data_IF_786357897784
#
_entry.id   IF_786357897784
#
_cell.length_a   1.000
_cell.length_b   1.000
_cell.length_c   1.000
_cell.angle_alpha   90.00
_cell.angle_beta   90.00
_cell.angle_gamma   90.00
#
_symmetry.space_group_name_H-M   'P 1'
#
loop_
_entity.id
_entity.type
_entity.pdbx_description
1 polymer ?
#
# COMPACT_ATOMS: atom_id res chain seq x y z
N UNK A 1 -15.06 1.12 -1.70
CA UNK A 1 -13.93 0.16 -1.32
C UNK A 1 -13.47 0.15 -0.48
N UNK A 2 -13.17 -0.51 0.22
CA UNK A 2 -12.79 -1.25 1.70
C UNK A 2 -11.18 -1.13 1.72
N UNK A 3 -10.42 -0.59 2.02
CA UNK A 3 -8.80 -0.23 2.07
C UNK A 3 -8.27 -0.87 3.14
N UNK A 4 -7.64 -1.49 2.97
CA UNK A 4 -6.59 -2.42 3.68
C UNK A 4 -5.17 -2.42 3.74
N UNK A 5 -4.45 -2.11 5.08
CA UNK A 5 -3.36 -2.04 5.38
C UNK A 5 -2.65 -3.38 6.02
N UNK A 6 -1.74 -3.84 5.41
CA UNK A 6 -1.01 -4.34 6.24
C UNK A 6 0.00 -4.20 6.43
N UNK A 7 0.38 -3.98 7.49
CA UNK A 7 1.69 -3.06 8.35
C UNK A 7 1.87 -1.62 8.16
N UNK A 8 1.08 -0.81 9.57
CA UNK A 8 1.34 0.39 9.98
C UNK A 8 2.79 0.75 10.21
N UNK A 9 3.64 0.30 9.97
CA UNK A 9 4.95 1.30 10.30
C UNK A 9 4.74 3.05 9.62
N UNK A 10 6.23 3.37 10.18
CA UNK A 10 6.62 4.83 9.25
C UNK A 10 5.74 5.31 8.19
N UNK A 11 6.08 4.40 6.84
CA UNK A 11 5.49 4.43 5.46
C UNK A 11 3.93 4.41 5.63
N UNK A 12 3.40 2.97 5.88
CA UNK A 12 1.89 2.88 6.46
C UNK A 12 1.32 3.81 6.65
N UNK A 13 1.86 4.07 7.78
CA UNK A 13 1.07 5.33 8.75
C UNK A 13 1.05 6.63 8.19
N UNK A 14 1.68 7.08 7.20
CA UNK A 14 1.70 8.18 7.00
C UNK A 14 1.19 8.55 6.36
N UNK A 15 1.07 7.04 4.96
CA UNK A 15 0.07 7.18 4.19
C UNK A 15 -1.58 7.44 4.45
N UNK A 16 -2.14 6.83 5.50
CA UNK A 16 -3.02 6.36 6.42
C UNK A 16 -3.24 7.39 6.98
N UNK A 17 -2.72 8.16 7.52
CA UNK A 17 -2.40 10.32 8.30
C UNK A 17 -3.34 10.53 6.70
N UNK A 18 -2.50 10.70 5.27
CA UNK A 18 -2.44 11.56 4.32
C UNK A 18 -4.20 11.00 3.74
N UNK A 19 -4.64 9.46 3.75
CA UNK A 19 -5.75 9.21 2.86
C UNK A 19 -6.99 9.63 4.05
N UNK A 20 -6.42 9.83 5.33
CA UNK A 20 -7.84 10.35 6.13
C UNK A 20 -8.03 11.39 6.14
N UNK A 21 -6.76 12.77 6.12
CA UNK A 21 -6.96 14.08 6.29
C UNK A 21 -7.63 14.74 5.25
N UNK A 22 -7.03 14.27 4.12
CA UNK A 22 -8.04 14.79 2.94
C UNK A 22 -9.09 14.11 2.47
N UNK A 23 -9.79 13.12 3.72
CA UNK A 23 -10.90 12.25 3.53
C UNK A 23 -11.51 11.51 1.70
N UNK A 24 -10.30 11.10 1.57
CA UNK A 24 -9.80 10.62 0.46
C UNK A 24 -10.68 8.50 0.53
N UNK A 25 -10.64 8.61 1.73
CA UNK A 25 -11.73 7.25 2.10
C UNK A 25 -12.03 7.27 3.59
N UNK A 26 -13.09 7.10 3.81
CA UNK A 26 -13.92 7.50 4.90
C UNK A 26 -13.17 6.50 6.00
N UNK A 27 -13.24 6.80 7.20
CA UNK A 27 -12.29 6.09 8.19
C UNK A 27 -12.94 4.69 8.79
N UNK A 28 -13.94 4.36 8.76
CA UNK A 28 -15.07 3.33 8.61
C UNK A 28 -14.44 2.41 7.59
N UNK A 29 -14.29 3.00 6.08
CA UNK A 29 -13.19 2.01 4.97
C UNK A 29 -12.32 1.78 5.36
N UNK A 30 -11.69 2.39 6.03
CA UNK A 30 -10.39 1.61 6.63
C UNK A 30 -9.73 0.52 7.40
N UNK A 31 -9.11 -0.91 7.06
CA UNK A 31 -8.84 -1.70 7.74
C UNK A 31 -6.74 -1.40 7.94
N UNK A 32 -6.68 -2.08 8.86
CA UNK A 32 -5.00 -2.04 9.50
C UNK A 32 -5.08 -3.32 10.52
N UNK A 33 -3.67 -4.14 9.67
CA UNK A 33 -3.00 -5.17 10.33
C UNK A 33 -1.82 -4.77 10.85
N UNK A 34 -1.27 -5.01 12.23
CA UNK A 34 0.12 -4.85 12.14
C UNK A 34 0.55 -5.38 13.65
N UNK A 35 1.63 -5.89 13.65
CA UNK A 35 2.57 -6.80 14.72
C UNK A 35 2.21 -6.07 16.06
N UNK A 36 2.00 -5.39 15.96
CA UNK A 36 2.05 -3.99 17.49
C UNK A 36 0.63 -3.41 17.15
N UNK A 37 -0.59 -3.77 17.51
CA UNK A 37 -1.62 -3.21 17.45
C UNK A 37 -2.06 -2.23 18.71
N UNK A 38 -1.01 -2.09 19.75
CA UNK A 38 -1.04 -1.09 21.30
C UNK A 38 -0.68 -0.08 20.45
N UNK A 39 0.26 0.02 19.43
CA UNK A 39 0.44 1.73 18.54
C UNK A 39 -0.40 2.27 18.16
N UNK A 40 -2.05 1.58 18.03
CA UNK A 40 -2.76 1.90 16.81
C UNK A 40 -3.53 2.76 17.59
N UNK A 41 -3.71 3.27 18.67
CA UNK A 41 -4.75 4.30 19.40
C UNK A 41 -5.40 5.28 18.88
N UNK A 42 -4.50 5.81 17.91
CA UNK A 42 -4.41 7.06 17.51
C UNK A 42 -5.59 6.62 15.82
N UNK A 43 -5.55 5.60 15.11
CA UNK A 43 -6.30 5.19 14.18
C UNK A 43 -7.56 4.72 15.18
N UNK A 44 -7.71 3.75 16.23
CA UNK A 44 -8.99 3.33 16.60
C UNK A 44 -9.71 4.75 16.67
N UNK A 45 -9.02 5.68 17.38
CA UNK A 45 -9.83 6.88 18.30
C UNK A 45 -10.64 7.45 16.70
N UNK A 46 -9.86 7.73 15.56
CA UNK A 46 -10.14 8.50 14.24
C UNK A 46 -11.05 7.11 13.74
N UNK A 47 -11.58 6.40 14.16
CA UNK A 47 -12.62 5.36 13.66
C UNK A 47 -12.13 3.89 12.06
N UNK A 48 -10.61 4.11 12.27
CA UNK A 48 -10.00 2.90 11.63
C UNK A 48 -10.13 1.71 12.28
N UNK A 49 -10.97 0.55 11.53
CA UNK A 49 -10.52 -0.87 11.95
C UNK A 49 -9.12 -1.48 12.01
N UNK A 50 -8.87 -2.06 13.29
CA UNK A 50 -7.69 -2.16 13.57
C UNK A 50 -7.93 -4.14 13.29
N UNK A 51 -7.66 -5.20 12.93
CA UNK A 51 -7.54 -6.30 12.65
C UNK A 51 -6.78 -6.91 13.31
N UNK A 52 -7.19 -8.43 14.05
CA UNK A 52 -6.11 -8.84 14.96
C UNK A 52 -5.13 -9.69 13.77
N UNK A 53 -5.25 -10.17 12.54
CA UNK A 53 -4.77 -10.68 11.75
C UNK A 53 -4.31 -9.84 10.48
N UNK A 54 -3.73 -10.77 9.59
CA UNK A 54 -3.46 -10.07 7.82
C UNK A 54 -4.56 -10.98 7.32
N UNK A 55 -5.21 -12.04 7.57
CA UNK A 55 -6.11 -13.00 6.89
C UNK A 55 -7.52 -12.31 6.92
N UNK A 56 -7.83 -12.07 8.46
CA UNK A 56 -9.22 -11.14 8.07
C UNK A 56 -9.22 -9.99 8.04
N UNK A 57 -8.01 -9.00 7.70
CA UNK A 57 -7.42 -7.73 7.33
C UNK A 57 -8.44 -8.00 5.79
N UNK A 58 -8.09 -8.88 4.80
CA UNK A 58 -7.48 -9.47 3.64
C UNK A 58 -9.40 -9.69 3.50
N UNK A 59 -10.00 -10.22 3.80
CA UNK A 59 -11.32 -10.90 3.48
C UNK A 59 -12.38 -10.12 3.70
N UNK A 60 -11.65 -8.74 4.48
CA UNK A 60 -12.74 -7.34 4.84
C UNK A 60 -12.23 -6.46 3.74
N UNK A 61 -11.27 -6.56 3.39
CA UNK A 61 -10.66 -5.15 2.68
C UNK A 61 -10.95 -5.82 0.85
N UNK A 62 -11.55 -4.94 0.00
CA UNK A 62 -11.04 -5.33 -1.39
C UNK A 62 -10.07 -4.51 -1.75
N UNK A 63 -9.04 -3.53 -1.92
CA UNK A 63 -7.97 -2.91 -2.15
C UNK A 63 -6.96 -3.23 -0.79
N UNK A 64 -5.62 -4.04 -0.75
CA UNK A 64 -4.86 -4.34 -0.24
C UNK A 64 -3.45 -3.37 -0.51
N UNK A 65 -3.00 -2.80 0.87
CA UNK A 65 -1.76 -2.01 0.66
C UNK A 65 -0.46 -2.82 1.44
N UNK A 66 0.38 -3.46 0.56
CA UNK A 66 1.34 -3.93 1.38
C UNK A 66 2.77 -3.49 1.66
N UNK A 67 2.60 -2.59 2.73
CA UNK A 67 3.54 -1.99 3.34
C UNK A 67 4.45 -2.48 4.53
N UNK A 68 4.80 -3.32 4.59
CA UNK A 68 5.82 -4.07 5.52
C UNK A 68 7.01 -4.17 4.91
N UNK A 69 8.44 -4.80 5.53
CA UNK A 69 9.72 -4.44 5.51
C UNK A 69 9.99 -5.37 4.42
N UNK A 70 11.13 -5.35 3.27
CA UNK A 70 10.86 -6.30 2.43
C UNK A 70 10.95 -7.97 2.67
N UNK A 71 12.52 -8.09 4.21
CA UNK A 71 12.38 -9.07 5.12
C UNK A 71 10.84 -9.57 4.97
N UNK A 72 10.08 -9.20 5.21
CA UNK A 72 8.88 -10.09 5.98
C UNK A 72 7.80 -10.49 4.51
N UNK A 73 8.15 -9.92 3.61
CA UNK A 73 7.14 -9.64 2.23
C UNK A 73 6.79 -11.03 2.33
N UNK A 74 7.79 -11.67 1.67
CA UNK A 74 6.96 -13.04 1.43
C UNK A 74 6.65 -14.21 2.15
N UNK A 75 7.20 -14.21 3.66
CA UNK A 75 6.34 -14.54 5.10
C UNK A 75 4.63 -14.31 4.56
N UNK A 76 4.76 -12.92 4.64
CA UNK A 76 3.33 -12.50 4.72
C UNK A 76 2.55 -12.79 3.66
N UNK A 77 2.83 -12.16 2.02
CA UNK A 77 2.26 -13.14 0.84
C UNK A 77 1.84 -14.69 1.44
N UNK A 78 2.75 -15.60 1.64
CA UNK A 78 2.50 -17.24 1.93
C UNK A 78 1.64 -17.21 2.99
N UNK A 79 1.21 -16.32 4.09
CA UNK A 79 0.33 -16.27 4.89
C UNK A 79 -0.80 -16.05 4.50
N UNK A 80 -1.20 -15.44 3.38
CA UNK A 80 -2.64 -14.65 2.95
C UNK A 80 -3.43 -14.66 1.64
N UNK A 81 -1.62 -15.98 1.01
CA UNK A 81 -2.27 -16.26 -0.38
C UNK A 81 -3.51 -16.56 -0.61
N UNK A 82 -4.36 -17.70 -0.51
CA UNK A 82 -5.63 -18.05 -0.38
C UNK A 82 -6.47 -16.69 -0.36
N UNK A 83 -6.49 -15.90 0.42
CA UNK A 83 -7.29 -14.89 0.62
C UNK A 83 -7.14 -13.67 -0.36
N UNK A 84 -6.09 -13.85 -0.58
CA UNK A 84 -5.61 -12.42 -2.28
C UNK A 84 -5.96 -12.70 -3.31
N UNK A 85 -6.84 -14.18 -3.87
CA UNK A 85 -7.37 -14.63 -4.98
C UNK A 85 -8.31 -13.50 -5.19
N UNK A 86 -8.44 -12.78 -6.46
CA UNK A 86 -9.23 -12.43 -6.86
C UNK A 86 -9.17 -10.21 -6.29
N UNK A 87 -8.20 -9.78 -5.47
CA UNK A 87 -7.81 -8.82 -4.38
C UNK A 87 -7.53 -8.20 -5.53
N UNK A 88 -7.46 -6.66 -5.28
CA UNK A 88 -6.46 -5.68 -5.55
C UNK A 88 -5.44 -5.38 -5.02
N UNK A 89 -4.01 -5.71 -5.52
CA UNK A 89 -2.74 -4.93 -4.41
C UNK A 89 -1.98 -4.24 -4.91
N UNK A 90 -1.47 -3.07 -3.95
CA UNK A 90 -0.95 -1.97 -3.89
C UNK A 90 0.68 -2.30 -3.24
N UNK A 91 1.77 -2.76 -3.95
CA UNK A 91 2.77 -2.67 -2.99
C UNK A 91 3.85 -1.56 -3.04
N UNK A 92 3.74 -1.30 -1.67
CA UNK A 92 5.01 -0.42 -1.03
C UNK A 92 6.40 -0.55 -0.98
N UNK A 93 6.53 -1.96 -1.19
CA UNK A 93 7.90 -2.65 -0.64
C UNK A 93 9.18 -2.48 -1.21
N UNK A 94 9.83 -1.86 -0.79
CA UNK A 94 11.05 -1.75 -1.53
C UNK A 94 11.89 -3.16 -1.95
N UNK A 95 12.44 -2.89 -3.30
CA UNK A 95 13.14 -3.57 -3.82
C UNK A 95 12.59 -5.19 -4.16
N UNK A 96 11.40 -5.37 -4.02
CA UNK A 96 10.69 -5.81 -4.88
C UNK A 96 9.80 -5.75 -6.41
N UNK A 97 10.68 -6.65 -6.98
CA UNK A 97 10.50 -5.97 -8.73
C UNK A 97 9.00 -6.58 -9.17
N UNK A 98 8.12 -6.60 -10.50
CA UNK A 98 7.27 -6.27 -11.27
C UNK A 98 7.35 -8.32 -11.26
N UNK A 99 8.15 -9.01 -11.54
CA UNK A 99 8.23 -10.26 -11.35
C UNK A 99 8.12 -10.99 -10.31
N UNK A 100 8.77 -10.48 -9.57
CA UNK A 100 9.01 -11.13 -8.06
C UNK A 100 7.34 -10.96 -7.16
N UNK A 101 6.65 -9.82 -7.39
CA UNK A 101 5.17 -9.77 -6.94
C UNK A 101 4.48 -10.64 -8.12
N UNK A 102 4.71 -10.92 -9.34
CA UNK A 102 3.93 -11.36 -10.29
C UNK A 102 4.37 -13.09 -9.90
N UNK A 103 4.94 -13.46 -9.19
CA UNK A 103 5.53 -14.96 -8.81
C UNK A 103 5.19 -15.13 -7.60
N UNK A 104 4.90 -14.38 -6.72
CA UNK A 104 4.31 -14.86 -5.68
C UNK A 104 3.25 -14.43 -4.95
N UNK A 105 2.59 -13.70 -5.69
CA UNK A 105 0.75 -13.38 -5.69
C UNK A 105 0.38 -14.22 -6.44
N UNK A 106 -1.16 -14.98 -6.30
CA UNK A 106 -2.56 -15.58 -6.82
C UNK A 106 -2.29 -15.14 -8.38
N UNK A 107 -2.75 -15.58 -8.74
CA UNK A 107 -2.60 -15.35 -10.98
C UNK A 107 -3.57 -14.58 -10.92
N UNK A 108 -5.02 -14.62 -9.86
CA UNK A 108 -5.91 -13.78 -10.26
C UNK A 108 -5.69 -12.78 -9.58
N UNK A 109 -4.67 -12.15 -8.87
CA UNK A 109 -4.62 -10.87 -7.76
C UNK A 109 -4.25 -10.21 -8.96
N UNK A 110 -4.65 -8.75 -8.74
CA UNK A 110 -4.59 -7.49 -9.68
C UNK A 110 -3.22 -6.71 -8.95
N UNK A 111 -2.55 -6.16 -9.59
CA UNK A 111 -1.16 -5.54 -8.68
C UNK A 111 -0.50 -4.37 -9.08
N UNK A 112 -0.09 -3.45 -8.80
CA UNK A 112 0.67 -2.16 -9.37
C UNK A 112 1.73 -1.94 -7.64
N UNK A 113 2.47 -1.55 -8.39
CA UNK A 113 4.20 -1.27 -7.70
C UNK A 113 3.82 0.11 -7.47
N UNK A 114 3.71 1.10 -6.36
CA UNK A 114 4.21 2.43 -6.12
C UNK A 114 5.40 2.61 -4.84
N UNK A 115 6.21 3.32 -4.99
CA UNK A 115 7.37 3.94 -4.25
C UNK A 115 7.53 4.86 -3.56
N UNK A 116 6.44 5.32 -2.52
CA UNK A 116 6.07 6.62 -1.58
C UNK A 116 7.65 7.23 -1.11
N UNK A 117 7.98 8.26 -0.59
CA UNK A 117 8.99 9.18 -0.60
C UNK A 117 8.67 8.97 1.37
N UNK A 118 9.91 10.23 2.08
CA UNK A 118 9.45 9.90 3.50
C UNK A 118 8.82 11.52 3.56
N UNK A 119 8.50 12.16 2.91
CA UNK A 119 7.98 13.60 3.00
C UNK A 119 6.43 13.50 3.16
N UNK A 120 5.91 12.22 2.83
CA UNK A 120 4.74 12.00 2.65
C UNK A 120 3.82 11.78 4.07
N UNK A 121 4.70 11.65 5.23
CA UNK A 121 4.39 11.78 6.52
C UNK A 121 3.87 13.10 6.56
N UNK A 122 3.95 14.25 5.94
CA UNK A 122 3.91 15.35 6.26
C UNK A 122 3.10 16.24 5.20
N UNK A 123 2.56 15.44 4.41
CA UNK A 123 1.63 15.69 2.64
C UNK A 123 2.16 16.45 1.81
N UNK A 124 3.82 16.16 1.80
CA UNK A 124 4.92 16.47 0.84
C UNK A 124 5.56 15.62 0.06
N UNK A 125 4.75 14.20 0.01
CA UNK A 125 5.67 13.33 -0.66
C UNK A 125 5.98 12.94 -2.27
N UNK A 126 6.55 12.60 -2.71
CA UNK A 126 6.80 12.12 -3.99
C UNK A 126 6.52 10.57 -3.99
N UNK A 127 5.11 10.18 -4.83
CA UNK A 127 5.30 8.91 -4.96
C UNK A 127 5.33 8.15 -6.65
N UNK A 128 6.04 7.33 -6.68
CA UNK A 128 6.18 6.60 -8.37
C UNK A 128 5.09 5.85 -8.22
N UNK A 129 4.55 5.43 -9.50
CA UNK A 129 3.88 4.51 -9.68
C UNK A 129 3.74 4.16 -10.85
N UNK A 130 4.67 2.65 -11.03
CA UNK A 130 4.71 1.87 -12.15
C UNK A 130 3.80 1.61 -12.99
N UNK A 131 3.92 2.11 -14.47
CA UNK A 131 3.42 1.62 -15.52
C UNK A 131 2.91 0.07 -15.95
N UNK A 132 3.30 -0.60 -15.37
CA UNK A 132 3.24 -1.58 -15.27
C UNK A 132 3.05 -2.34 -14.64
N UNK A 133 1.31 -2.82 -14.74
CA UNK A 133 0.92 -3.69 -13.96
C UNK A 133 -0.65 -4.35 -14.35
N UNK A 134 -1.66 -4.97 -13.22
CA UNK A 134 -2.33 -5.99 -13.72
C UNK A 134 -3.69 -5.39 -13.57
N UNK A 135 -3.75 -3.83 -12.78
CA UNK A 135 -4.68 -3.68 -12.40
C UNK A 135 -5.54 -3.09 -13.19
N UNK A 136 -7.29 -3.08 -13.09
CA UNK A 136 -8.34 -1.76 -14.09
C UNK A 136 -8.02 -0.58 -13.70
N UNK A 137 -8.56 -0.17 -14.40
CA UNK A 137 -8.19 1.51 -15.12
C UNK A 137 -8.64 2.18 -13.42
N UNK A 138 -9.55 1.71 -13.15
CA UNK A 138 -10.55 2.23 -12.03
C UNK A 138 -9.58 1.81 -10.79
N UNK A 139 -9.35 0.71 -10.53
CA UNK A 139 -8.00 0.61 -9.38
C UNK A 139 -7.02 1.08 -9.89
N UNK A 140 -6.76 1.27 -11.14
CA UNK A 140 -5.24 2.02 -11.15
C UNK A 140 -5.68 3.75 -10.60
N UNK A 141 -6.74 4.39 -10.96
CA UNK A 141 -7.25 6.00 -10.18
C UNK A 141 -7.36 5.74 -8.59
N UNK A 142 -7.86 4.55 -8.32
CA UNK A 142 -7.93 3.91 -6.84
C UNK A 142 -6.55 4.49 -6.12
N UNK A 143 -5.48 3.50 -7.02
CA UNK A 143 -3.86 3.70 -6.44
C UNK A 143 -3.20 5.30 -6.35
N UNK A 144 -3.53 6.41 -7.52
CA UNK A 144 -3.02 7.78 -7.87
C UNK A 144 -3.91 8.27 -6.22
N UNK A 145 -5.04 8.07 -6.44
CA UNK A 145 -5.45 9.06 -5.20
C UNK A 145 -5.29 8.97 -3.70
N UNK A 146 -4.83 7.37 -3.99
CA UNK A 146 -4.22 7.09 -2.19
C UNK A 146 -3.28 8.13 -2.11
N UNK A 147 -2.19 7.90 -3.47
CA UNK A 147 -1.02 8.37 -3.08
C UNK A 147 -0.88 9.99 -3.52
N UNK A 148 -2.18 10.46 -3.84
CA UNK A 148 -1.93 12.38 -4.33
C UNK A 148 -2.49 12.71 -2.98
N UNK A 149 -3.58 11.91 -2.08
CA UNK A 149 -3.81 12.42 -1.02
C UNK A 149 -2.59 12.74 0.10
N UNK A 150 -1.25 12.36 0.32
CA UNK A 150 -0.69 12.59 0.84
C UNK A 150 1.01 13.22 0.01
N UNK A 151 0.78 13.59 -0.83
CA UNK A 151 1.60 14.10 -2.06
C UNK A 151 1.58 14.19 -3.13
N UNK A 152 2.49 13.94 -4.37
CA UNK A 152 2.40 14.28 -6.01
C UNK A 152 3.02 12.47 -5.95
N UNK A 153 2.46 12.55 -7.42
CA UNK A 153 2.16 11.06 -7.78
C UNK A 153 2.78 11.38 -9.09
N UNK A 154 3.83 10.74 -9.38
CA UNK A 154 4.22 10.53 -11.11
C UNK A 154 3.89 9.05 -11.62
N UNK A 155 3.57 8.67 -12.98
CA UNK A 155 3.51 7.76 -13.14
C UNK A 155 4.99 7.49 -14.20
N UNK A 156 5.15 6.83 -14.09
CA UNK A 156 6.81 5.84 -14.25
C UNK A 156 6.98 4.32 -14.89
N UNK A 157 7.55 4.60 -16.06
CA UNK A 157 8.00 3.00 -17.13
C UNK A 157 9.42 2.36 -15.87
N UNK A 158 8.78 1.16 -16.08
CA UNK A 158 9.93 0.44 -15.39
C UNK A 158 11.21 0.44 -15.87
N UNK A 159 11.79 0.28 -16.68
CA UNK A 159 12.94 0.99 -17.13
C UNK A 159 13.55 2.21 -16.79
N UNK A 160 12.75 3.18 -15.92
CA UNK A 160 13.55 4.31 -15.23
C UNK A 160 13.50 4.10 -13.44
N UNK A 161 12.36 3.41 -13.48
CA UNK A 161 11.68 2.96 -11.95
C UNK A 161 12.79 3.45 -11.05
N UNK A 162 13.56 2.11 -11.15
CA UNK A 162 15.29 2.34 -10.15
C UNK A 162 15.92 3.36 -9.98
N UNK A 163 15.90 4.18 -11.28
CA UNK A 163 16.47 5.55 -11.03
C UNK A 163 16.00 6.69 -10.18
N UNK A 164 14.54 6.64 -10.93
CA UNK A 164 13.76 7.21 -10.32
C UNK A 164 13.69 7.52 -8.74
N UNK A 165 13.48 6.06 -8.34
CA UNK A 165 13.80 5.93 -7.27
C UNK A 165 14.84 6.23 -6.52
N UNK A 166 15.55 6.11 -7.16
CA UNK A 166 17.01 6.90 -6.39
C UNK A 166 17.09 7.61 -6.27
N UNK A 167 16.50 8.63 -6.78
CA UNK A 167 16.49 10.08 -6.74
C UNK A 167 15.44 10.66 -6.22
N UNK A 168 14.24 10.20 -5.94
CA UNK A 168 13.15 10.74 -5.28
C UNK A 168 12.96 9.86 -3.56
N UNK A 169 13.35 8.69 -3.61
CA UNK A 169 13.67 7.91 -2.34
C UNK A 169 15.14 8.17 -1.65
N UNK A 170 15.56 8.60 -1.97
CA UNK A 170 17.68 8.22 -1.62
C UNK A 170 17.79 10.22 -1.78
N UNK A 171 17.48 10.93 -2.24
CA UNK A 171 17.63 12.35 -2.20
C UNK A 171 17.08 13.50 -1.02
N UNK A 172 15.76 13.01 -0.99
CA UNK A 172 15.38 14.12 0.46
C UNK A 172 16.20 13.43 1.84
#
# INVERSE_FOLDING_TARGET
>A
MKLGFIGAGNMGSAIIKGVLNQQAFLADEIYLSRKHPEKSADFINRGVHVMPDNISLVQAADCIVLAVKPVYTQKVIDEIYEALSGKFVISIVAGWTYEMLENALPKTTRFVRVMPNTPIAVGEGMSLISCHHTCTEEEFAVAQSIFASAGKTVVVDDSVYTAANGISGCGP
#
